data_IF_845918399217
#
_entry.id   IF_845918399217
#
_cell.length_a   1.000
_cell.length_b   1.000
_cell.length_c   1.000
_cell.angle_alpha   90.00
_cell.angle_beta   90.00
_cell.angle_gamma   90.00
#
_symmetry.space_group_name_H-M   'P 1'
#
loop_
_entity.id
_entity.type
_entity.pdbx_description
1 polymer ?
#
# COMPACT_ATOMS: atom_id res chain seq x y z
N UNK A 1 -16.53 11.75 17.69
CA UNK A 1 -17.51 11.06 16.26
C UNK A 1 -16.48 10.28 15.24
N UNK A 2 -16.17 9.71 15.35
CA UNK A 2 -15.91 9.28 14.12
C UNK A 2 -16.02 9.83 12.35
N UNK A 3 -14.86 10.49 11.98
CA UNK A 3 -15.17 11.59 11.15
C UNK A 3 -15.78 9.99 10.07
N UNK A 4 -16.98 10.01 9.57
CA UNK A 4 -16.86 9.57 8.08
C UNK A 4 -15.87 9.81 7.39
N UNK A 5 -14.96 8.47 6.61
CA UNK A 5 -14.04 9.38 5.61
C UNK A 5 -14.74 9.01 4.54
N UNK A 6 -14.42 10.56 3.79
CA UNK A 6 -14.65 10.40 2.36
C UNK A 6 -14.48 9.08 1.49
N UNK A 7 -16.00 8.38 0.77
CA UNK A 7 -16.36 7.47 0.08
C UNK A 7 -15.17 6.83 -0.47
N UNK A 8 -14.05 7.87 -1.11
CA UNK A 8 -13.21 7.68 -1.99
C UNK A 8 -12.27 7.22 -1.05
N UNK A 9 -11.91 7.10 -0.22
CA UNK A 9 -11.28 7.04 0.67
C UNK A 9 -11.63 5.62 1.49
N UNK A 10 -12.85 5.19 1.75
CA UNK A 10 -13.39 4.29 2.53
C UNK A 10 -13.08 3.11 1.37
N UNK A 11 -13.27 3.64 0.19
CA UNK A 11 -13.23 2.68 -1.06
C UNK A 11 -11.67 1.83 -1.31
N UNK A 12 -10.58 3.70 -1.19
CA UNK A 12 -9.43 3.03 -1.64
C UNK A 12 -8.56 1.86 -0.55
N UNK A 13 -9.32 1.99 1.21
CA UNK A 13 -8.89 1.18 1.79
C UNK A 13 -9.18 0.14 2.23
N UNK A 14 -10.65 0.13 1.36
CA UNK A 14 -10.81 -1.54 1.27
C UNK A 14 -10.24 -2.33 0.25
N UNK A 15 -10.03 -1.66 -0.41
CA UNK A 15 -8.88 -2.09 -2.00
C UNK A 15 -7.63 -2.21 -1.01
N UNK A 16 -6.80 -1.66 -0.32
CA UNK A 16 -5.55 -2.07 0.56
C UNK A 16 -5.84 -3.10 1.46
N UNK A 17 -6.60 -3.61 2.11
CA UNK A 17 -6.96 -4.44 2.69
C UNK A 17 -6.65 -5.70 1.93
N UNK A 18 -7.77 -5.81 1.15
CA UNK A 18 -8.14 -6.44 -0.17
C UNK A 18 -6.63 -7.25 -0.84
N UNK A 19 -5.46 -6.25 -1.25
CA UNK A 19 -4.21 -6.12 -1.44
C UNK A 19 -3.74 -7.18 -0.47
N UNK A 20 -3.59 -6.81 0.57
CA UNK A 20 -3.06 -7.12 2.00
C UNK A 20 -3.51 -8.65 2.12
N UNK A 21 -4.47 -9.15 2.01
CA UNK A 21 -5.14 -10.53 2.11
C UNK A 21 -4.72 -11.24 0.91
N UNK A 22 -4.40 -10.78 0.06
CA UNK A 22 -4.29 -11.39 -1.16
C UNK A 22 -2.50 -12.12 -1.33
N UNK A 23 -2.12 -10.91 -0.42
CA UNK A 23 -0.50 -11.36 -0.41
C UNK A 23 0.06 -11.83 0.98
N UNK A 24 -0.90 -12.22 1.66
CA UNK A 24 -0.73 -12.96 2.58
C UNK A 24 0.48 -13.98 3.17
N UNK A 25 0.83 -14.77 1.94
CA UNK A 25 1.34 -15.81 1.37
C UNK A 25 2.74 -15.20 1.28
N UNK A 26 3.03 -14.15 1.31
CA UNK A 26 4.66 -13.51 1.22
C UNK A 26 5.19 -13.70 2.87
N UNK A 27 4.29 -13.59 3.94
CA UNK A 27 4.73 -13.39 5.53
C UNK A 27 4.26 -11.99 5.72
N UNK A 28 5.00 -11.62 6.74
CA UNK A 28 4.99 -10.69 7.95
C UNK A 28 6.03 -9.52 7.22
N UNK A 29 4.86 -8.48 6.91
CA UNK A 29 6.15 -7.42 6.20
C UNK A 29 7.22 -6.93 7.00
N UNK A 30 6.94 -7.29 8.85
CA UNK A 30 7.85 -6.74 9.58
C UNK A 30 9.31 -7.40 9.23
N UNK A 31 9.17 -8.61 8.95
CA UNK A 31 10.63 -9.24 8.33
C UNK A 31 11.59 -7.96 7.55
N UNK A 32 10.90 -7.30 6.97
CA UNK A 32 11.68 -6.62 5.52
C UNK A 32 12.54 -5.25 6.08
N UNK A 33 13.30 -4.77 5.26
CA UNK A 33 13.52 -4.24 5.70
C UNK A 33 13.69 -2.42 5.02
N UNK A 34 14.39 -1.32 5.51
CA UNK A 34 13.28 -0.25 4.59
C UNK A 34 13.57 0.04 2.96
N UNK A 35 14.81 -0.27 2.94
CA UNK A 35 15.17 -0.22 1.65
C UNK A 35 14.98 -1.26 0.44
N UNK A 36 14.09 -2.31 1.08
CA UNK A 36 13.65 -3.31 -0.11
C UNK A 36 12.05 -2.78 0.00
N UNK A 37 11.13 -2.36 0.95
CA UNK A 37 9.95 -1.85 1.35
C UNK A 37 10.41 -0.24 0.45
N UNK A 38 11.09 0.44 0.75
CA UNK A 38 11.58 1.96 -0.55
C UNK A 38 11.67 1.56 -1.99
N UNK A 39 12.50 0.48 -2.35
CA UNK A 39 12.25 0.03 -3.46
C UNK A 39 10.99 -0.93 -4.24
N UNK A 40 10.19 -1.48 -3.16
CA UNK A 40 9.19 -2.41 -3.36
C UNK A 40 7.99 -0.84 -4.01
N UNK A 41 7.69 0.30 -3.24
CA UNK A 41 7.04 1.25 -3.37
C UNK A 41 7.61 2.29 -4.87
N UNK A 42 8.44 2.64 -5.05
CA UNK A 42 9.25 3.26 -6.30
C UNK A 42 9.09 1.88 -7.15
N UNK A 43 8.84 1.06 -7.30
CA UNK A 43 8.25 0.09 -8.88
C UNK A 43 6.63 0.19 -8.83
N UNK A 44 6.48 0.29 -7.91
CA UNK A 44 4.71 0.42 -8.42
C UNK A 44 4.63 1.51 -9.12
N UNK A 45 5.12 2.79 -8.44
CA UNK A 45 4.90 4.26 -9.34
C UNK A 45 5.60 3.70 -10.73
N UNK A 46 6.66 3.17 -11.12
CA UNK A 46 6.42 2.74 -12.05
C UNK A 46 5.72 2.16 -13.22
N UNK A 47 5.12 0.81 -12.53
CA UNK A 47 3.97 0.05 -12.72
C UNK A 47 2.35 0.64 -13.27
N UNK A 48 2.33 1.92 -12.47
CA UNK A 48 1.21 2.99 -12.72
C UNK A 48 1.54 3.32 -13.97
N UNK A 49 2.56 3.96 -14.14
CA UNK A 49 3.10 5.06 -15.05
C UNK A 49 2.85 3.88 -16.16
N UNK A 50 3.29 3.06 -16.68
CA UNK A 50 3.27 1.59 -17.41
C UNK A 50 1.77 1.53 -17.93
N UNK A 51 0.84 1.14 -16.76
CA UNK A 51 -0.46 1.13 -16.71
C UNK A 51 -1.28 2.30 -17.42
N UNK A 52 -0.77 3.58 -17.01
CA UNK A 52 -1.35 4.47 -17.74
C UNK A 52 -1.31 5.07 -19.08
N UNK A 53 0.29 4.74 -19.79
CA UNK A 53 0.28 4.62 -21.13
C UNK A 53 -0.10 3.51 -22.01
N UNK A 54 -0.06 2.70 -21.06
CA UNK A 54 -1.55 1.30 -21.58
C UNK A 54 -3.04 1.08 -21.72
N UNK A 55 -3.44 2.44 -21.50
CA UNK A 55 -5.33 2.73 -20.75
C UNK A 55 -5.51 1.47 -19.98
N UNK A 56 -4.94 1.25 -18.85
CA UNK A 56 -5.22 0.17 -18.28
C UNK A 56 -5.90 0.45 -16.88
N UNK A 57 -6.72 1.10 -16.36
CA UNK A 57 -7.61 1.54 -15.37
C UNK A 57 -6.95 0.72 -13.88
N UNK A 58 -7.80 -0.08 -14.42
CA UNK A 58 -7.72 -1.26 -12.91
C UNK A 58 -6.12 -1.46 -12.57
N UNK A 59 -5.37 -1.55 -13.88
CA UNK A 59 -3.92 -1.55 -12.80
C UNK A 59 -3.24 -0.26 -12.53
N UNK A 60 -3.97 0.62 -12.90
CA UNK A 60 -3.85 1.62 -12.24
C UNK A 60 -4.20 1.68 -10.67
N UNK A 61 -5.10 1.40 -10.58
CA UNK A 61 -5.57 1.16 -8.65
C UNK A 61 -4.94 0.06 -7.88
N UNK A 62 -4.53 -0.92 -8.66
CA UNK A 62 -3.92 -1.78 -8.31
C UNK A 62 -2.46 -1.33 -7.88
N UNK A 63 -1.95 -0.87 -8.75
CA UNK A 63 -0.48 -0.36 -8.62
C UNK A 63 -0.86 0.78 -7.25
N UNK A 64 -1.62 1.95 -7.38
CA UNK A 64 -1.98 2.54 -6.46
C UNK A 64 -1.88 2.17 -5.21
N UNK A 65 -2.65 1.18 -4.93
CA UNK A 65 -3.37 0.37 -3.51
C UNK A 65 -2.00 -0.33 -3.04
N UNK A 66 -1.07 -0.86 -4.30
CA UNK A 66 0.27 -1.91 -3.72
C UNK A 66 0.91 -0.62 -3.41
N UNK A 67 1.28 0.79 -3.60
CA UNK A 67 2.49 1.77 -3.18
C UNK A 67 1.65 1.96 -2.02
N UNK A 68 0.20 2.50 -1.72
CA UNK A 68 -0.08 2.75 -0.28
C UNK A 68 0.17 1.60 1.12
N UNK A 69 -0.20 0.94 0.44
CA UNK A 69 0.61 -0.01 1.65
C UNK A 69 1.56 -0.80 1.66
N UNK A 70 2.52 -0.37 0.62
CA UNK A 70 4.05 -0.10 1.54
C UNK A 70 4.46 0.67 2.26
N UNK A 71 3.60 2.17 1.92
CA UNK A 71 4.39 3.20 2.59
C UNK A 71 3.48 2.96 4.23
N UNK A 72 2.04 2.00 4.11
CA UNK A 72 1.75 1.96 5.29
C UNK A 72 2.75 0.96 6.13
N UNK A 73 3.27 0.15 5.51
CA UNK A 73 4.65 -0.91 6.10
C UNK A 73 5.31 0.02 6.51
N UNK A 74 5.77 0.73 5.71
CA UNK A 74 6.83 1.19 6.02
C UNK A 74 6.60 2.29 7.36
N UNK A 75 5.37 2.90 7.74
CA UNK A 75 4.87 3.81 8.83
C UNK A 75 4.99 3.04 9.80
N UNK A 76 4.17 1.99 9.70
CA UNK A 76 4.62 0.92 10.74
C UNK A 76 5.60 0.56 11.46
N UNK A 77 6.52 0.39 10.64
CA UNK A 77 7.81 -0.28 10.99
C UNK A 77 8.57 0.97 11.55
N UNK A 78 8.72 2.07 11.05
CA UNK A 78 9.23 3.67 11.09
C UNK A 78 8.81 4.70 11.38
N UNK A 79 7.56 4.97 11.16
CA UNK A 79 6.78 6.20 11.25
C UNK A 79 5.49 6.13 12.13
N UNK A 80 5.68 5.34 13.24
CA UNK A 80 5.29 5.18 14.44
C UNK A 80 3.54 4.71 14.30
N UNK A 81 3.14 4.34 13.31
CA UNK A 81 1.51 4.09 13.71
C UNK A 81 1.01 2.93 14.66
N UNK A 82 2.04 2.05 14.78
CA UNK A 82 1.66 1.49 16.06
C UNK A 82 2.29 2.01 17.41
N UNK A 83 0.98 2.60 18.32
CA UNK A 83 1.08 3.16 19.45
C UNK A 83 1.31 2.29 20.56
N UNK A 84 2.38 1.03 20.25
CA UNK A 84 3.21 0.34 21.16
C UNK A 84 4.49 0.35 21.03
N UNK A 85 5.33 0.97 22.54
CA UNK A 85 6.56 1.35 22.98
C UNK A 85 7.22 -0.29 22.10
N UNK A 86 8.42 0.24 21.67
CA UNK A 86 9.42 -0.06 21.33
C UNK A 86 9.87 -1.19 22.74
#
# INVERSE_FOLDING_TARGET
MEQDLRPELAAFAKAMETRLKENAHRGDWRTYNFYYLAACLAANLGHMIRAYQADKPESILKGAVDMANYALMISDLYGGLATRKR
#
